data_IF_281201338069
#
_entry.id   IF_281201338069
#
_cell.length_a   1.000
_cell.length_b   1.000
_cell.length_c   1.000
_cell.angle_alpha   90.00
_cell.angle_beta   90.00
_cell.angle_gamma   90.00
#
_symmetry.space_group_name_H-M   'P 1'
#
loop_
_entity.id
_entity.type
_entity.pdbx_description
1 polymer ?
#
# COMPACT_ATOMS: atom_id res chain seq x y z
N UNK A 1 16.14 -0.44 -59.57
CA UNK A 1 16.65 -0.23 -57.91
C UNK A 1 15.23 0.04 -57.47
N UNK A 2 14.71 -0.43 -56.58
CA UNK A 2 13.31 -0.19 -55.83
C UNK A 2 14.20 -0.10 -54.51
N UNK A 3 13.88 0.60 -53.58
CA UNK A 3 14.53 0.88 -52.34
C UNK A 3 13.53 0.12 -51.40
N UNK A 4 14.08 -0.60 -50.18
CA UNK A 4 13.39 -1.40 -49.42
C UNK A 4 13.00 -0.70 -47.98
N UNK A 5 12.43 0.39 -48.68
CA UNK A 5 12.12 1.19 -47.21
C UNK A 5 10.56 1.16 -46.54
N UNK A 6 9.93 0.24 -45.70
CA UNK A 6 8.90 -0.07 -44.99
C UNK A 6 8.77 1.25 -44.54
N UNK A 7 8.61 2.71 -44.77
CA UNK A 7 8.02 3.67 -43.59
C UNK A 7 6.87 3.50 -42.64
N UNK A 8 8.19 3.40 -41.58
CA UNK A 8 6.96 3.55 -40.43
C UNK A 8 6.28 4.40 -39.99
N UNK A 9 5.03 4.78 -40.04
CA UNK A 9 4.30 6.36 -40.15
C UNK A 9 4.38 6.32 -38.50
N UNK A 10 4.97 7.13 -37.87
CA UNK A 10 5.31 7.46 -36.56
C UNK A 10 3.65 8.16 -36.50
N UNK A 11 2.55 8.28 -35.81
CA UNK A 11 1.62 9.65 -35.77
C UNK A 11 1.73 9.71 -34.30
N UNK A 12 2.69 11.18 -34.08
CA UNK A 12 3.14 11.59 -33.06
C UNK A 12 1.75 12.68 -33.38
N UNK A 13 1.01 11.84 -32.19
CA UNK A 13 -0.06 13.09 -31.73
C UNK A 13 0.32 14.19 -31.37
N UNK A 14 -0.14 14.84 -31.08
CA UNK A 14 0.23 16.57 -30.67
C UNK A 14 0.02 16.58 -28.87
N UNK A 15 0.49 16.76 -28.35
CA UNK A 15 1.60 17.36 -26.96
C UNK A 15 0.04 18.12 -26.36
N UNK A 16 -1.05 18.67 -27.05
CA UNK A 16 -2.34 18.37 -25.98
C UNK A 16 -3.42 17.98 -25.75
N UNK A 17 -3.23 16.64 -26.51
CA UNK A 17 -4.35 15.39 -26.17
C UNK A 17 -3.42 14.24 -26.11
N UNK A 18 -2.67 14.32 -24.56
CA UNK A 18 -1.99 13.31 -24.55
C UNK A 18 -3.15 11.56 -24.07
N UNK A 19 -2.49 10.49 -25.02
CA UNK A 19 -3.04 9.47 -24.69
C UNK A 19 -2.66 8.74 -22.72
N UNK A 20 -3.98 9.03 -22.31
CA UNK A 20 -3.56 9.04 -20.40
C UNK A 20 -3.74 7.59 -20.27
N UNK A 21 -2.93 6.42 -20.38
CA UNK A 21 -2.91 5.35 -20.05
C UNK A 21 -2.80 4.96 -18.45
N UNK A 22 -4.04 4.97 -17.95
CA UNK A 22 -4.57 4.70 -17.08
C UNK A 22 -3.58 3.41 -16.06
N UNK A 23 -2.85 3.99 -15.11
CA UNK A 23 -1.63 2.88 -14.75
C UNK A 23 -2.48 2.01 -13.66
N UNK A 24 -2.42 1.33 -13.96
CA UNK A 24 -3.38 -0.12 -13.25
C UNK A 24 -3.11 -0.05 -11.46
N UNK A 25 -3.97 0.39 -10.96
CA UNK A 25 -4.10 0.93 -9.34
C UNK A 25 -3.11 -0.07 -8.44
N UNK A 26 -2.36 0.25 -7.84
CA UNK A 26 -1.58 -0.80 -7.13
C UNK A 26 -2.33 -0.95 -5.74
N UNK A 27 -2.55 -2.25 -5.01
CA UNK A 27 -3.50 -2.45 -4.00
C UNK A 27 -2.33 -2.39 -2.99
N UNK A 28 -1.22 -2.71 -2.65
CA UNK A 28 -0.25 -2.48 -1.66
C UNK A 28 0.66 -1.53 -2.54
N UNK A 29 1.94 -0.69 -2.07
CA UNK A 29 1.49 -0.76 -0.28
C UNK A 29 0.07 -0.04 -0.04
N UNK A 30 -0.36 0.06 1.26
CA UNK A 30 -1.47 0.51 1.47
C UNK A 30 -0.76 1.72 2.40
N UNK A 31 -1.67 3.33 1.90
CA UNK A 31 -1.24 4.22 2.75
C UNK A 31 -1.57 4.21 3.81
N UNK A 32 -0.46 5.11 4.77
CA UNK A 32 -0.95 4.86 6.05
C UNK A 32 -2.06 5.25 6.67
N UNK A 33 -3.20 6.01 6.15
CA UNK A 33 -4.69 6.84 6.64
C UNK A 33 -5.29 5.45 6.34
N UNK A 34 -5.45 4.44 5.45
CA UNK A 34 -6.12 3.51 5.53
C UNK A 34 -5.69 2.20 5.93
N UNK A 35 -4.14 1.91 6.37
CA UNK A 35 -3.32 0.64 6.82
C UNK A 35 -4.58 0.00 7.75
N UNK A 36 -4.99 0.57 9.14
CA UNK A 36 -6.05 -0.59 10.00
C UNK A 36 -7.17 -0.49 9.52
N UNK A 37 -7.62 0.14 8.46
CA UNK A 37 -8.92 -0.17 8.14
C UNK A 37 -8.79 -1.70 6.99
N UNK A 38 -7.58 -1.14 6.19
CA UNK A 38 -7.17 -2.59 5.44
C UNK A 38 -6.75 -3.66 5.80
N UNK A 39 -5.90 -3.81 7.16
CA UNK A 39 -5.35 -4.79 7.36
C UNK A 39 -6.57 -5.58 8.39
N UNK A 40 -7.72 -5.19 9.01
CA UNK A 40 -8.90 -5.96 9.49
C UNK A 40 -9.62 -6.25 8.59
N UNK A 41 -9.61 -5.90 7.56
CA UNK A 41 -10.57 -6.90 6.36
C UNK A 41 -9.27 -7.66 5.95
N UNK A 42 -8.11 -7.94 5.61
CA UNK A 42 -7.13 -8.96 4.83
C UNK A 42 -7.62 -9.88 5.87
N UNK A 43 -6.86 -9.52 7.50
CA UNK A 43 -6.70 -10.38 8.44
C UNK A 43 -8.28 -11.40 8.85
N UNK A 44 -9.53 -10.88 8.33
CA UNK A 44 -10.82 -11.22 8.34
C UNK A 44 -10.84 -11.96 7.56
N UNK A 45 -10.22 -12.03 5.98
CA UNK A 45 -10.56 -12.85 5.02
C UNK A 45 -9.38 -14.09 4.98
N UNK A 46 -8.17 -13.59 5.50
CA UNK A 46 -7.14 -15.02 6.14
C UNK A 46 -7.89 -15.97 6.70
N UNK A 47 -8.14 -15.22 8.00
CA UNK A 47 -9.23 -16.00 9.10
C UNK A 47 -10.02 -16.95 8.59
N UNK A 48 -11.16 -16.22 7.68
CA UNK A 48 -12.11 -16.87 7.45
C UNK A 48 -11.75 -18.38 6.09
N UNK A 49 -10.86 -17.78 5.23
CA UNK A 49 -10.09 -18.86 4.58
C UNK A 49 -9.66 -20.40 5.41
N UNK A 50 -8.97 -19.52 6.41
CA UNK A 50 -8.53 -20.46 7.28
C UNK A 50 -9.38 -21.42 7.80
N UNK A 51 -10.73 -20.63 8.34
CA UNK A 51 -11.60 -21.98 8.60
C UNK A 51 -12.56 -22.78 7.65
N UNK A 52 -12.44 -22.25 6.30
CA UNK A 52 -12.60 -22.93 5.20
C UNK A 52 -11.63 -23.87 4.63
N UNK A 53 -10.53 -24.22 5.11
CA UNK A 53 -9.73 -25.30 4.91
C UNK A 53 -9.64 -26.31 6.19
N UNK A 54 -10.07 -26.11 7.12
CA UNK A 54 -10.19 -27.10 8.27
C UNK A 54 -11.01 -28.01 7.33
N UNK A 55 -12.04 -27.85 6.45
CA UNK A 55 -12.67 -28.73 6.05
C UNK A 55 -12.12 -29.96 5.56
N UNK A 56 -12.23 -31.20 5.83
CA UNK A 56 -11.63 -32.54 5.66
C UNK A 56 -12.07 -32.95 3.90
N UNK A 57 -13.31 -32.65 3.35
CA UNK A 57 -13.77 -32.97 2.07
C UNK A 57 -13.43 -31.92 0.84
N UNK A 58 -12.68 -30.87 1.33
CA UNK A 58 -11.86 -29.88 0.62
C UNK A 58 -10.95 -30.53 -0.59
N UNK A 59 -11.54 -30.66 -1.42
CA UNK A 59 -10.44 -31.29 -2.84
C UNK A 59 -9.19 -30.30 -3.12
N UNK A 60 -7.82 -31.06 -3.40
CA UNK A 60 -6.86 -29.87 -4.18
C UNK A 60 -7.45 -29.17 -5.14
N UNK A 61 -7.87 -29.15 -5.94
CA UNK A 61 -8.54 -28.57 -7.02
C UNK A 61 -9.27 -27.18 -6.67
N UNK A 62 -10.51 -27.79 -5.83
CA UNK A 62 -11.22 -26.65 -4.80
C UNK A 62 -10.77 -25.61 -4.25
N UNK A 63 -9.21 -26.12 -3.32
CA UNK A 63 -8.64 -25.49 -2.66
C UNK A 63 -7.87 -24.42 -3.42
N UNK A 64 -7.45 -24.79 -4.94
CA UNK A 64 -6.61 -23.73 -6.08
C UNK A 64 -7.67 -23.04 -6.31
N UNK A 65 -9.04 -23.02 -6.68
CA UNK A 65 -9.68 -22.41 -6.74
C UNK A 65 -10.14 -21.23 -6.33
N UNK A 66 -10.36 -21.74 -4.58
CA UNK A 66 -10.76 -21.06 -3.57
C UNK A 66 -9.52 -20.29 -3.53
N UNK A 67 -8.11 -20.26 -3.11
CA UNK A 67 -7.04 -19.14 -3.19
C UNK A 67 -7.39 -18.40 -4.13
N UNK A 68 -7.26 -18.46 -5.37
CA UNK A 68 -7.25 -17.49 -6.51
C UNK A 68 -8.51 -16.51 -6.45
N UNK A 69 -9.82 -16.97 -5.98
CA UNK A 69 -10.79 -16.20 -6.14
C UNK A 69 -10.89 -15.11 -4.37
N UNK A 70 -9.70 -15.68 -3.51
CA UNK A 70 -9.75 -15.39 -2.47
C UNK A 70 -8.62 -14.38 -2.39
N UNK A 71 -7.78 -14.55 -3.14
CA UNK A 71 -6.77 -13.32 -3.76
C UNK A 71 -7.45 -12.42 -4.47
N UNK A 72 -7.83 -12.58 -5.51
CA UNK A 72 -8.97 -11.73 -5.99
C UNK A 72 -9.50 -10.77 -5.09
N UNK A 73 -10.51 -11.60 -4.25
CA UNK A 73 -11.47 -10.80 -3.27
C UNK A 73 -10.85 -10.09 -2.82
N UNK A 74 -10.01 -10.36 -1.68
CA UNK A 74 -8.82 -9.57 -1.27
C UNK A 74 -8.72 -8.40 -1.81
N UNK A 75 -7.93 -8.36 -3.08
CA UNK A 75 -7.76 -6.82 -3.78
C UNK A 75 -8.49 -5.99 -4.14
N UNK A 76 -9.99 -6.69 -4.56
CA UNK A 76 -10.63 -5.49 -4.53
C UNK A 76 -11.21 -5.04 -3.53
N UNK A 77 -11.42 -5.78 -2.44
CA UNK A 77 -11.91 -5.70 -0.98
C UNK A 77 -10.87 -4.25 -0.50
N UNK A 78 -9.50 -4.37 -0.67
CA UNK A 78 -8.32 -3.46 -0.21
C UNK A 78 -8.31 -2.29 -0.84
N UNK A 79 -8.60 -2.47 -2.17
CA UNK A 79 -8.93 -1.08 -3.16
C UNK A 79 -10.59 -0.44 -3.01
N UNK A 80 -11.60 -1.20 -2.45
CA UNK A 80 -12.49 0.08 -2.07
C UNK A 80 -12.29 0.34 -0.76
N UNK A 81 -12.13 -0.46 0.71
CA UNK A 81 -11.51 -0.19 1.93
C UNK A 81 -10.12 1.20 1.56
N UNK A 82 -9.55 1.37 0.45
CA UNK A 82 -8.88 2.34 0.63
C UNK A 82 -9.45 3.24 0.24
N UNK A 83 -10.27 3.47 -0.78
CA UNK A 83 -11.24 4.35 -1.42
C UNK A 83 -11.82 5.01 -0.10
N UNK A 84 -12.75 4.25 0.73
CA UNK A 84 -13.67 4.50 1.56
C UNK A 84 -12.63 5.23 2.62
N UNK A 85 -11.66 4.76 3.15
CA UNK A 85 -10.93 5.72 4.23
C UNK A 85 -10.30 7.03 3.57
N UNK A 86 -9.94 6.96 1.87
CA UNK A 86 -10.19 8.20 1.86
C UNK A 86 -11.46 9.13 1.40
N UNK A 87 -12.24 8.85 1.42
CA UNK A 87 -13.97 9.31 1.05
C UNK A 87 -14.03 9.84 2.77
N UNK A 88 -13.72 9.10 3.87
CA UNK A 88 -13.70 9.83 5.00
C UNK A 88 -13.21 10.66 5.45
N UNK A 89 -11.51 10.67 5.12
CA UNK A 89 -11.04 11.89 5.11
C UNK A 89 -11.64 13.43 4.29
N UNK A 90 -12.33 13.19 3.62
CA UNK A 90 -12.49 14.12 2.36
C UNK A 90 -14.12 14.89 3.07
N UNK A 91 -14.63 14.37 4.12
CA UNK A 91 -15.88 14.93 4.72
C UNK A 91 -15.27 15.29 6.32
N UNK A 92 -13.73 15.67 6.13
CA UNK A 92 -13.96 16.47 7.59
C UNK A 92 -14.23 18.12 8.16
N UNK A 93 -14.45 17.88 9.32
CA UNK A 93 -15.20 19.47 9.83
C UNK A 93 -13.87 20.40 8.98
N UNK A 94 -12.61 20.13 9.63
CA UNK A 94 -12.13 21.23 8.78
C UNK A 94 -12.01 21.84 7.82
N UNK A 95 -12.22 20.64 6.65
CA UNK A 95 -12.28 20.35 5.23
C UNK A 95 -13.82 21.20 4.86
N UNK A 96 -14.84 20.79 5.72
CA UNK A 96 -16.11 21.75 5.32
C UNK A 96 -16.29 22.90 5.80
N UNK A 97 -15.57 23.24 6.92
CA UNK A 97 -15.60 24.32 7.33
C UNK A 97 -14.61 25.59 6.38
N UNK A 98 -13.35 25.01 6.03
CA UNK A 98 -12.76 25.71 4.82
C UNK A 98 -12.99 26.31 3.43
N UNK A 99 -13.95 25.49 3.00
CA UNK A 99 -14.46 25.53 1.87
C UNK A 99 -15.99 26.67 2.14
N UNK A 100 -16.22 26.23 3.62
CA UNK A 100 -18.09 27.28 3.66
C UNK A 100 -16.79 28.77 3.80
N UNK A 101 -15.80 28.78 4.68
CA UNK A 101 -15.11 30.33 5.04
C UNK A 101 -14.53 30.77 3.14
N UNK A 102 -14.42 30.06 2.69
CA UNK A 102 -14.14 30.27 1.15
C UNK A 102 -15.37 30.60 0.27
N UNK A 103 -16.58 30.34 0.57
CA UNK A 103 -17.97 30.65 0.01
C UNK A 103 -18.36 32.13 0.70
N UNK A 104 -18.35 31.91 1.83
CA UNK A 104 -18.47 33.46 2.54
C UNK A 104 -17.70 34.60 1.98
N UNK A 105 -16.53 34.09 2.18
CA UNK A 105 -15.55 35.33 1.49
C UNK A 105 -16.03 35.11 -0.46
N UNK A 106 -16.53 34.75 -1.07
CA UNK A 106 -16.53 35.00 -2.31
C UNK A 106 -18.10 35.68 -2.47
N UNK A 107 -18.84 35.76 -1.76
CA UNK A 107 -20.41 36.01 -1.66
C UNK A 107 -20.11 37.14 -1.00
N UNK A 108 -19.23 37.76 -0.04
CA UNK A 108 -19.31 38.97 0.59
C UNK A 108 -18.24 39.56 -0.36
N UNK A 109 -17.67 39.47 -0.96
CA UNK A 109 -16.21 39.79 -1.81
C UNK A 109 -17.36 40.26 -3.41
N UNK A 110 -18.66 38.96 -3.98
CA UNK A 110 -19.45 40.12 -5.00
C UNK A 110 -20.31 41.00 -4.31
N UNK A 111 -21.05 40.74 -3.26
CA UNK A 111 -21.74 41.63 -2.43
C UNK A 111 -21.12 42.97 -3.00
N UNK A 112 -19.79 43.62 -2.46
CA UNK A 112 -19.19 44.43 -2.21
C UNK A 112 -18.98 45.19 -3.37
N UNK A 113 -18.89 44.04 -4.60
CA UNK A 113 -18.46 44.73 -6.38
C UNK A 113 -19.71 45.42 -6.58
N UNK A 114 -20.77 44.48 -6.05
CA UNK A 114 -22.38 45.16 -6.68
C UNK A 114 -23.15 46.31 -5.90
N UNK A 115 -22.72 46.51 -4.61
CA UNK A 115 -22.87 47.62 -4.25
C UNK A 115 -23.35 48.75 -4.47
N UNK A 116 -23.56 49.46 -5.72
CA UNK A 116 -24.37 50.50 -6.50
C UNK A 116 -25.41 50.20 -7.10
N UNK A 117 -26.31 48.72 -6.86
CA UNK A 117 -27.60 48.90 -7.97
C UNK A 117 -28.54 47.61 -7.20
N UNK A 118 -29.48 48.57 -7.40
CA UNK A 118 -31.22 47.88 -6.23
C UNK A 118 -30.45 47.27 -4.94
N UNK A 119 -31.91 47.91 -4.04
CA UNK A 119 -32.18 47.73 -2.39
C UNK A 119 -32.87 45.81 -3.18
N UNK A 120 -33.38 45.61 -3.99
CA UNK A 120 -33.98 43.97 -3.37
C UNK A 120 -32.86 43.30 -4.24
N UNK A 121 -31.54 43.09 -4.46
CA UNK A 121 -30.39 42.70 -4.76
C UNK A 121 -30.06 42.54 -3.30
N UNK A 122 -29.87 43.40 -2.71
CA UNK A 122 -29.34 43.19 -1.43
C UNK A 122 -29.80 42.65 -0.54
N UNK A 123 -31.30 42.32 0.05
CA UNK A 123 -31.85 41.49 0.73
C UNK A 123 -31.38 40.15 0.53
N UNK A 124 -31.17 39.37 -0.65
CA UNK A 124 -30.94 38.45 -1.16
C UNK A 124 -29.71 37.90 -0.96
N UNK A 125 -28.52 38.84 -0.98
CA UNK A 125 -27.54 38.74 -1.05
C UNK A 125 -27.05 38.66 0.61
N UNK A 126 -28.05 39.17 1.38
CA UNK A 126 -27.84 39.15 2.77
C UNK A 126 -28.10 37.97 3.11
N UNK A 127 -29.22 37.53 2.63
CA UNK A 127 -30.22 36.44 3.06
C UNK A 127 -28.87 35.24 2.91
N UNK A 128 -28.31 34.68 1.50
CA UNK A 128 -27.62 34.31 1.47
C UNK A 128 -26.15 34.09 2.35
N UNK A 129 -25.85 35.64 2.66
CA UNK A 129 -24.55 35.46 4.00
C UNK A 129 -25.04 34.58 5.08
N UNK A 130 -26.19 35.09 5.66
CA UNK A 130 -26.61 34.43 6.69
C UNK A 130 -27.19 32.91 6.49
N UNK A 131 -27.21 32.55 5.82
CA UNK A 131 -27.45 31.29 5.37
C UNK A 131 -26.14 30.75 5.45
N UNK A 132 -25.08 31.09 4.78
CA UNK A 132 -23.70 30.71 4.85
C UNK A 132 -23.28 30.51 6.68
N UNK A 133 -23.19 31.73 7.32
CA UNK A 133 -23.08 31.61 8.50
C UNK A 133 -23.81 30.69 9.37
N UNK A 134 -24.72 30.50 9.32
CA UNK A 134 -25.67 29.61 9.82
C UNK A 134 -25.05 28.24 9.81
N UNK A 135 -24.85 27.98 8.69
CA UNK A 135 -24.08 26.67 8.02
C UNK A 135 -22.56 26.52 8.97
N UNK A 136 -21.67 27.57 8.70
CA UNK A 136 -20.33 27.50 9.63
C UNK A 136 -20.56 27.21 10.73
N UNK A 137 -21.81 27.87 11.52
CA UNK A 137 -22.23 27.68 13.30
C UNK A 137 -22.56 26.07 13.59
N UNK A 138 -23.32 25.84 12.80
CA UNK A 138 -24.01 24.26 12.80
C UNK A 138 -22.71 23.71 12.61
N UNK A 139 -21.83 23.44 11.70
CA UNK A 139 -20.47 22.50 11.31
C UNK A 139 -19.51 22.85 12.72
N UNK A 140 -19.52 24.03 13.49
CA UNK A 140 -18.46 24.53 14.49
C UNK A 140 -18.84 23.69 15.34
N UNK A 141 -20.30 23.84 15.98
CA UNK A 141 -20.88 23.06 16.91
C UNK A 141 -20.92 21.41 16.74
N UNK A 142 -21.19 21.09 15.49
CA UNK A 142 -20.68 19.36 15.08
C UNK A 142 -19.24 19.06 15.49
N UNK A 143 -18.74 19.70 15.14
CA UNK A 143 -17.38 19.56 15.44
C UNK A 143 -17.08 19.36 16.44
N UNK A 144 -17.14 20.55 17.36
CA UNK A 144 -17.01 20.68 19.17
C UNK A 144 -17.62 19.75 19.78
N UNK A 145 -19.04 19.20 19.21
CA UNK A 145 -19.42 17.96 19.88
C UNK A 145 -18.57 16.81 19.57
N UNK A 146 -18.19 16.19 18.49
CA UNK A 146 -17.69 14.87 18.13
C UNK A 146 -16.20 15.21 18.47
N UNK A 147 -15.29 16.60 18.82
CA UNK A 147 -14.15 16.31 19.66
C UNK A 147 -14.31 16.17 20.80
N UNK A 148 -14.70 16.45 21.55
CA UNK A 148 -15.31 16.88 22.50
C UNK A 148 -16.16 15.12 23.30
N UNK A 149 -16.79 14.10 22.23
CA UNK A 149 -17.02 12.69 22.58
C UNK A 149 -15.71 11.71 22.14
N UNK A 150 -14.75 12.45 21.33
CA UNK A 150 -13.35 11.56 21.31
C UNK A 150 -12.68 12.09 22.26
N UNK A 151 -12.08 13.28 22.91
CA UNK A 151 -11.55 13.27 24.09
C UNK A 151 -12.08 12.24 25.22
N UNK A 152 -13.38 12.75 25.92
CA UNK A 152 -14.05 11.39 26.45
C UNK A 152 -14.04 10.14 26.33
N UNK A 153 -13.93 9.88 25.12
CA UNK A 153 -13.53 8.35 24.56
C UNK A 153 -12.01 8.26 24.58
N UNK A 154 -11.47 8.69 24.51
CA UNK A 154 -9.70 8.62 24.44
C UNK A 154 -9.38 8.69 25.90
N UNK A 155 -9.81 9.57 26.33
CA UNK A 155 -9.27 9.81 28.30
C UNK A 155 -10.04 9.37 29.30
N UNK A 156 -11.36 8.61 29.18
CA UNK A 156 -12.01 8.15 30.15
C UNK A 156 -10.88 6.79 30.93
N UNK A 157 -10.96 7.07 32.57
CA UNK A 157 -9.93 6.24 32.90
C UNK A 157 -10.22 5.21 33.12
N UNK A 158 -9.82 4.09 32.85
CA UNK A 158 -9.99 2.53 33.64
C UNK A 158 -9.08 2.09 34.06
N UNK A 159 -9.20 1.10 34.83
CA UNK A 159 -8.20 0.06 35.09
C UNK A 159 -7.22 -0.66 34.34
N UNK A 160 -5.84 -0.39 34.21
CA UNK A 160 -4.69 -0.61 33.48
C UNK A 160 -4.57 0.24 32.15
N UNK A 161 -5.26 1.44 32.49
CA UNK A 161 -4.68 2.43 31.15
C UNK A 161 -3.83 3.81 31.87
N UNK A 162 -2.30 3.42 30.88
CA UNK A 162 -1.64 4.02 31.44
C UNK A 162 -1.16 5.44 31.15
N UNK A 163 -0.81 6.66 31.22
CA UNK A 163 -0.88 7.57 31.82
C UNK A 163 0.15 8.67 30.25
N UNK A 164 1.15 7.36 29.90
CA UNK A 164 2.41 7.87 29.44
C UNK A 164 1.53 8.88 28.02
N UNK A 165 0.53 8.62 27.26
CA UNK A 165 -0.53 9.11 26.53
C UNK A 165 -0.41 10.38 26.26
N UNK A 166 -1.46 10.67 27.53
CA UNK A 166 -1.69 12.04 28.04
C UNK A 166 -0.47 12.48 27.91
N UNK A 167 0.73 12.66 28.52
CA UNK A 167 2.07 13.36 28.59
C UNK A 167 2.54 13.02 27.46
N UNK A 168 2.52 12.13 26.55
CA UNK A 168 3.03 12.66 25.50
C UNK A 168 2.77 13.88 24.97
N UNK A 169 1.66 13.99 25.18
CA UNK A 169 1.17 15.48 24.07
C UNK A 169 1.55 16.93 24.90
N UNK A 170 1.99 16.59 26.61
CA UNK A 170 1.77 17.83 27.19
C UNK A 170 3.95 17.98 27.19
N UNK A 171 4.24 17.01 26.99
CA UNK A 171 5.77 17.25 27.26
C UNK A 171 6.80 16.38 25.91
N UNK A 172 7.47 17.42 25.87
CA UNK A 172 8.42 16.55 24.58
C UNK A 172 9.53 14.83 25.45
N UNK A 173 9.43 15.05 26.25
CA UNK A 173 10.41 14.37 27.14
C UNK A 173 9.75 12.35 27.04
N UNK A 174 9.10 12.29 26.63
CA UNK A 174 8.35 11.55 26.36
C UNK A 174 8.10 11.32 24.80
N UNK A 175 8.61 11.42 23.85
CA UNK A 175 9.18 11.81 22.17
C UNK A 175 10.23 10.35 22.37
N UNK A 176 9.53 9.68 21.16
CA UNK A 176 10.85 8.49 21.09
C UNK A 176 11.81 8.90 19.85
N UNK A 177 12.91 9.62 20.98
CA UNK A 177 14.45 10.08 20.51
C UNK A 177 15.35 9.15 20.52
N UNK A 178 14.86 8.03 18.98
CA UNK A 178 15.78 7.19 18.39
C UNK A 178 16.71 7.88 17.20
N UNK A 179 17.25 8.60 17.43
CA UNK A 179 18.24 8.68 15.96
C UNK A 179 18.88 7.25 15.60
N UNK A 180 18.72 6.63 14.64
CA UNK A 180 19.83 5.58 14.35
C UNK A 180 20.88 6.00 14.44
N UNK A 181 22.37 5.45 14.48
CA UNK A 181 23.04 5.67 15.08
C UNK A 181 24.05 5.22 13.23
N UNK A 182 24.26 5.49 12.16
CA UNK A 182 24.56 5.20 10.66
C UNK A 182 26.08 4.68 11.78
N UNK A 183 26.23 2.82 11.15
CA UNK A 183 27.27 2.29 11.89
C UNK A 183 28.51 2.06 10.02
N UNK A 184 29.64 2.55 10.39
CA UNK A 184 30.49 2.23 9.39
C UNK A 184 30.79 0.95 8.99
N UNK A 185 30.68 0.73 7.55
CA UNK A 185 31.05 -0.56 7.37
C UNK A 185 32.56 -1.15 7.65
N UNK A 186 32.93 -2.26 7.69
CA UNK A 186 33.87 -2.75 8.50
C UNK A 186 35.17 -2.81 8.01
N UNK A 187 35.69 -2.07 6.55
CA UNK A 187 36.48 -1.91 5.98
C UNK A 187 36.58 -0.19 5.26
N UNK A 188 35.45 0.51 6.07
CA UNK A 188 35.86 1.80 5.46
C UNK A 188 36.63 2.41 6.21
N UNK A 189 37.19 3.80 6.29
CA UNK A 189 38.20 4.64 6.50
C UNK A 189 37.28 5.64 7.92
N UNK A 190 38.13 5.40 9.42
CA UNK A 190 37.29 5.87 10.42
C UNK A 190 36.90 7.61 9.97
N UNK A 191 35.72 7.44 9.90
CA UNK A 191 34.95 8.68 10.02
C UNK A 191 34.31 9.64 11.33
N UNK A 192 34.61 10.63 11.51
CA UNK A 192 34.03 11.44 12.36
C UNK A 192 31.97 11.44 12.84
N UNK A 193 31.77 11.12 14.14
CA UNK A 193 30.52 11.26 14.12
C UNK A 193 29.20 11.85 12.81
N UNK A 194 30.28 13.50 12.37
CA UNK A 194 29.87 14.37 12.02
C UNK A 194 30.03 14.24 10.66
N UNK A 195 30.32 13.63 9.76
CA UNK A 195 30.65 13.38 8.34
C UNK A 195 29.65 12.29 7.99
N UNK A 196 28.56 12.05 8.44
CA UNK A 196 27.34 11.76 7.66
C UNK A 196 27.31 11.11 6.23
N UNK A 197 27.20 11.98 5.35
CA UNK A 197 27.55 12.13 3.85
C UNK A 197 28.77 11.39 3.45
N UNK A 198 29.66 11.56 4.11
CA UNK A 198 30.90 10.29 3.39
C UNK A 198 30.81 8.55 4.46
N UNK A 199 30.37 8.63 5.59
CA UNK A 199 29.83 7.13 5.63
C UNK A 199 28.83 6.71 4.69
N UNK A 200 27.61 7.20 4.18
CA UNK A 200 26.81 6.71 3.48
C UNK A 200 27.76 7.00 1.78
N UNK A 201 28.65 7.19 1.46
CA UNK A 201 28.98 7.33 0.20
C UNK A 201 30.02 6.12 0.11
N UNK A 202 30.92 5.96 1.21
CA UNK A 202 32.18 5.15 1.12
C UNK A 202 31.39 3.51 0.96
N UNK A 203 29.68 3.73 1.43
CA UNK A 203 29.09 2.42 2.00
C UNK A 203 28.51 1.77 0.10
N UNK A 204 28.49 3.44 -1.37
CA UNK A 204 28.09 3.21 -2.36
C UNK A 204 29.08 3.35 -2.90
N UNK A 205 30.54 3.69 -2.76
CA UNK A 205 31.66 2.97 -3.49
C UNK A 205 32.17 1.99 -4.26
N UNK A 206 31.78 0.56 -3.50
CA UNK A 206 31.87 -0.69 -4.50
C UNK A 206 30.45 -0.84 -5.31
N UNK A 207 29.61 -0.73 -4.99
CA UNK A 207 28.66 -0.44 -6.18
C UNK A 207 28.64 -0.03 -7.37
N UNK A 208 29.24 1.31 -7.22
CA UNK A 208 29.56 2.09 -8.69
C UNK A 208 31.28 1.84 -8.96
N UNK A 209 32.22 1.17 -7.88
CA UNK A 209 33.29 1.62 -9.33
C UNK A 209 33.58 -0.35 -9.03
N UNK A 210 33.34 -1.50 -8.76
CA UNK A 210 32.87 -2.48 -9.33
C UNK A 210 33.23 -2.68 -10.73
N UNK A 211 33.29 -3.30 -11.92
CA UNK A 211 33.58 -3.20 -13.17
C UNK A 211 32.69 -4.33 -13.47
N UNK A 212 31.24 -3.70 -14.03
CA UNK A 212 30.27 -4.99 -14.26
C UNK A 212 30.80 -5.44 -15.73
N UNK A 213 31.08 -6.61 -15.64
CA UNK A 213 31.53 -7.45 -17.09
C UNK A 213 30.01 -7.05 -17.65
N UNK A 214 29.91 -6.78 -18.61
CA UNK A 214 28.42 -7.05 -19.38
C UNK A 214 27.97 -8.88 -19.90
N UNK A 215 26.71 -8.51 -19.13
CA UNK A 215 26.53 -9.65 -19.04
C UNK A 215 24.82 -9.94 -20.17
N UNK A 216 25.54 -10.76 -21.23
CA UNK A 216 24.51 -10.95 -21.97
C UNK A 216 23.48 -11.72 -21.53
N UNK A 217 22.11 -11.77 -22.23
CA UNK A 217 20.87 -12.87 -22.25
C UNK A 217 21.16 -14.00 -22.42
N UNK A 218 21.93 -14.46 -23.15
CA UNK A 218 22.48 -15.62 -23.64
C UNK A 218 23.35 -16.39 -22.77
N UNK A 219 24.07 -15.74 -21.57
CA UNK A 219 24.62 -16.30 -21.01
C UNK A 219 24.33 -16.65 -19.73
N UNK A 220 23.03 -16.59 -19.12
CA UNK A 220 21.92 -16.88 -18.03
C UNK A 220 21.76 -18.59 -17.83
N UNK A 221 21.69 -18.70 -19.28
CA UNK A 221 21.28 -20.66 -19.03
C UNK A 221 22.56 -21.67 -18.86
N UNK A 222 23.75 -20.94 -18.96
CA UNK A 222 25.57 -21.54 -18.62
C UNK A 222 25.81 -21.46 -17.70
N UNK A 223 25.13 -20.64 -16.74
CA UNK A 223 25.11 -20.78 -15.43
C UNK A 223 24.92 -21.38 -14.44
N UNK A 224 23.12 -21.90 -15.01
CA UNK A 224 22.72 -22.79 -14.50
C UNK A 224 23.24 -24.02 -14.78
N UNK A 225 23.90 -25.03 -13.98
CA UNK A 225 24.71 -26.28 -13.89
C UNK A 225 22.88 -27.21 -14.05
N UNK A 226 22.48 -28.29 -15.04
CA UNK A 226 21.40 -28.61 -14.40
C UNK A 226 21.78 -29.83 -13.36
N UNK A 227 21.19 -29.11 -12.32
CA UNK A 227 20.76 -29.38 -11.00
C UNK A 227 20.77 -31.20 -10.94
N UNK A 228 21.39 -31.85 -10.09
CA UNK A 228 21.18 -33.28 -9.96
C UNK A 228 19.59 -33.49 -9.60
N UNK A 229 19.33 -34.10 -10.58
CA UNK A 229 17.93 -34.76 -10.83
C UNK A 229 17.02 -35.28 -9.24
N UNK A 230 18.37 -35.55 -8.35
CA UNK A 230 17.78 -35.73 -6.70
C UNK A 230 17.12 -34.34 -6.08
N UNK A 231 17.27 -33.33 -6.38
CA UNK A 231 16.79 -31.84 -5.76
C UNK A 231 15.07 -31.96 -5.90
N UNK A 232 15.11 -32.60 -7.49
CA UNK A 232 13.64 -32.22 -7.81
C UNK A 232 12.74 -33.91 -7.57
N UNK A 233 13.27 -34.53 -7.54
CA UNK A 233 12.44 -35.44 -6.30
C UNK A 233 12.28 -35.20 -5.13
N UNK A 234 13.68 -34.42 -4.35
CA UNK A 234 12.92 -33.96 -2.73
C UNK A 234 11.91 -33.32 -2.74
N UNK A 235 12.01 -31.91 -3.78
CA UNK A 235 11.12 -31.18 -3.82
C UNK A 235 10.10 -31.72 -4.23
N UNK A 236 9.17 -32.93 -4.80
CA UNK A 236 8.36 -33.25 -5.09
C UNK A 236 7.38 -33.84 -4.52
N UNK A 237 8.05 -34.18 -2.77
CA UNK A 237 7.73 -34.79 -1.53
C UNK A 237 6.66 -33.57 -0.66
N UNK A 238 5.65 -33.25 -0.16
CA UNK A 238 4.56 -32.52 0.07
C UNK A 238 5.32 -32.36 2.13
N UNK A 239 6.42 -33.57 2.48
CA UNK A 239 6.69 -33.64 3.63
C UNK A 239 7.99 -32.85 3.94
N UNK A 240 8.48 -31.93 2.56
CA UNK A 240 9.74 -31.13 2.72
C UNK A 240 8.96 -30.00 2.69
N UNK A 241 7.61 -29.68 2.64
CA UNK A 241 7.24 -28.26 2.53
C UNK A 241 6.94 -27.86 3.97
N UNK A 242 7.66 -27.10 5.05
CA UNK A 242 7.05 -27.30 6.43
C UNK A 242 6.79 -25.45 6.41
N UNK A 243 5.95 -25.04 7.88
CA UNK A 243 6.16 -23.44 8.25
C UNK A 243 7.57 -22.59 7.74
N UNK A 244 8.32 -23.09 8.54
CA UNK A 244 9.93 -22.67 8.58
C UNK A 244 10.35 -22.73 7.22
N UNK A 245 10.60 -23.36 5.94
CA UNK A 245 10.37 -23.26 5.04
C UNK A 245 9.84 -22.51 3.94
N UNK A 246 8.43 -22.03 4.46
CA UNK A 246 7.24 -21.30 4.15
C UNK A 246 7.74 -19.81 4.55
N UNK A 247 8.17 -19.47 5.71
CA UNK A 247 8.50 -18.28 6.45
C UNK A 247 9.89 -17.77 5.58
N UNK A 248 10.85 -18.86 5.46
CA UNK A 248 12.07 -18.40 4.91
C UNK A 248 11.83 -18.05 2.93
N UNK A 249 11.12 -18.57 2.72
CA UNK A 249 11.03 -18.16 1.31
C UNK A 249 10.04 -16.79 1.24
N UNK A 250 8.95 -16.64 2.01
CA UNK A 250 8.43 -15.08 2.08
C UNK A 250 9.52 -14.41 2.24
N UNK A 251 9.94 -14.58 3.19
CA UNK A 251 10.97 -13.64 3.41
C UNK A 251 12.11 -13.38 2.97
N UNK A 252 12.85 -14.07 2.43
CA UNK A 252 13.85 -14.04 0.84
C UNK A 252 13.38 -13.68 -0.17
N UNK A 253 12.19 -13.56 -0.40
CA UNK A 253 11.21 -12.38 -0.91
C UNK A 253 11.60 -10.91 -1.26
N UNK A 254 12.54 -10.50 -2.50
CA UNK A 254 12.94 -9.21 -2.13
C UNK A 254 11.55 -8.18 -2.54
N UNK A 255 11.46 -6.94 -1.76
CA UNK A 255 10.50 -6.26 -1.39
C UNK A 255 10.47 -5.26 -2.76
N UNK A 256 9.22 -4.24 -2.97
CA UNK A 256 9.34 -3.26 -4.51
C UNK A 256 9.38 -4.29 -5.73
N UNK A 257 9.21 -5.32 -5.93
CA UNK A 257 9.39 -6.60 -7.21
C UNK A 257 7.75 -5.94 -7.66
N UNK A 258 7.63 -6.17 -8.50
CA UNK A 258 6.33 -5.56 -9.45
C UNK A 258 5.53 -7.25 -9.44
N UNK A 259 3.96 -6.57 -8.94
CA UNK A 259 3.42 -7.64 -8.66
C UNK A 259 3.15 -8.36 -9.65
N UNK A 260 2.62 -9.74 -9.46
CA UNK A 260 2.29 -10.69 -10.72
C UNK A 260 0.79 -10.35 -11.16
N UNK A 261 -0.54 -11.20 -11.85
CA UNK A 261 -1.57 -10.66 -12.26
C UNK A 261 -2.09 -10.54 -11.21
N UNK A 262 -1.99 -11.07 -9.86
CA UNK A 262 -3.03 -10.65 -8.51
C UNK A 262 -3.31 -9.52 -8.26
N UNK A 263 -1.91 -9.03 -8.27
CA UNK A 263 -1.61 -7.30 -8.27
C UNK A 263 -1.50 -7.69 -6.64
N UNK A 264 -1.09 -8.42 -6.04
CA UNK A 264 -0.57 -8.60 -4.60
C UNK A 264 0.97 -8.99 -4.95
N UNK A 265 1.74 -8.20 -4.15
CA UNK A 265 3.62 -8.56 -4.50
C UNK A 265 4.02 -8.76 -3.38
N UNK A 266 5.17 -9.30 -3.51
CA UNK A 266 5.91 -9.87 -1.94
C UNK A 266 5.78 -8.87 -1.14
N UNK A 267 5.39 -7.92 -0.96
CA UNK A 267 5.34 -6.87 0.17
C UNK A 267 4.05 -6.86 0.73
N UNK A 268 3.09 -7.49 -0.04
CA UNK A 268 1.96 -7.86 1.01
C UNK A 268 2.25 -9.44 1.61
N UNK A 269 2.92 -10.23 1.05
CA UNK A 269 3.29 -11.68 1.53
C UNK A 269 4.25 -11.68 2.42
N UNK A 270 5.10 -10.20 2.99
CA UNK A 270 5.64 -10.47 4.27
C UNK A 270 5.21 -9.51 5.14
N UNK A 271 4.48 -8.50 4.42
CA UNK A 271 3.22 -7.47 5.54
C UNK A 271 2.53 -8.71 6.30
N UNK A 272 1.69 -10.24 5.92
CA UNK A 272 1.05 -10.73 6.79
C UNK A 272 1.54 -12.20 6.86
N UNK A 273 2.43 -12.31 7.01
CA UNK A 273 3.58 -13.50 6.78
C UNK A 273 3.07 -14.58 8.14
N UNK A 274 3.00 -14.08 9.43
CA UNK A 274 2.02 -14.35 10.37
C UNK A 274 1.32 -15.52 10.15
N UNK A 275 0.20 -14.58 9.17
CA UNK A 275 -1.00 -15.07 8.91
C UNK A 275 -0.90 -16.35 7.51
N UNK A 276 -0.03 -16.03 6.83
CA UNK A 276 0.03 -16.84 5.41
C UNK A 276 1.01 -17.91 5.76
N UNK A 277 1.64 -17.70 6.50
CA UNK A 277 2.76 -19.03 6.35
C UNK A 277 1.54 -20.25 7.08
N UNK A 278 1.12 -20.68 7.79
CA UNK A 278 0.70 -21.82 8.32
C UNK A 278 -0.70 -22.17 7.16
N UNK A 279 -1.21 -21.22 6.26
CA UNK A 279 -2.15 -21.38 5.56
C UNK A 279 -1.55 -22.03 4.26
N UNK A 280 -0.46 -21.17 3.71
CA UNK A 280 0.34 -21.71 2.75
C UNK A 280 0.63 -22.77 2.63
N UNK A 281 1.06 -23.18 3.90
CA UNK A 281 1.65 -24.34 3.95
C UNK A 281 0.58 -25.34 4.57
N UNK A 282 -0.45 -25.34 4.47
CA UNK A 282 -1.54 -26.61 4.35
C UNK A 282 -1.71 -26.39 3.00
N UNK A 283 -2.19 -25.74 1.91
CA UNK A 283 -2.11 -25.23 0.81
C UNK A 283 -1.41 -26.18 -0.09
N UNK A 284 -0.24 -25.35 0.46
CA UNK A 284 0.97 -26.15 -0.58
C UNK A 284 1.19 -27.54 -0.19
N UNK A 285 1.08 -28.13 0.81
CA UNK A 285 1.05 -29.86 0.73
C UNK A 285 0.23 -30.47 -0.10
N UNK A 286 -1.42 -30.03 0.25
CA UNK A 286 -2.73 -30.34 -0.35
C UNK A 286 -2.56 -30.08 -2.03
N UNK A 287 -1.89 -29.42 -2.91
CA UNK A 287 -1.62 -29.06 -3.92
C UNK A 287 -0.07 -30.19 -4.42
N UNK A 288 0.86 -30.16 -3.71
CA UNK A 288 2.03 -30.85 -4.80
C UNK A 288 1.32 -32.41 -4.26
N UNK A 289 0.75 -32.60 -2.83
CA UNK A 289 0.05 -34.14 -3.22
C UNK A 289 -0.31 -34.84 -4.60
N UNK A 290 -1.82 -33.52 -4.69
CA UNK A 290 -2.39 -33.97 -5.52
C UNK A 290 -2.03 -33.59 -7.11
N UNK A 291 -0.56 -33.00 -6.89
CA UNK A 291 -0.03 -32.01 -8.59
C UNK A 291 -1.03 -31.30 -8.97
N UNK A 292 -1.50 -30.98 -8.51
CA UNK A 292 -3.08 -29.58 -8.66
C UNK A 292 -2.45 -28.03 -8.36
N UNK A 293 -2.25 -27.03 -9.09
CA UNK A 293 -1.89 -25.55 -8.84
C UNK A 293 -2.65 -25.16 -8.87
N UNK A 294 -3.12 -23.78 -8.52
CA UNK A 294 -4.11 -22.30 -8.93
C UNK A 294 -2.97 -22.10 -10.12
N UNK A 295 -4.21 -21.26 -11.08
CA UNK A 295 -4.05 -21.17 -12.13
C UNK A 295 -3.21 -19.94 -12.25
N UNK A 296 -2.82 -19.02 -11.30
CA UNK A 296 -2.24 -17.60 -10.85
C UNK A 296 -0.70 -18.24 -10.75
N UNK A 297 -0.32 -19.10 -10.58
CA UNK A 297 0.74 -19.62 -10.18
C UNK A 297 1.59 -20.34 -11.78
N UNK A 298 0.53 -20.40 -12.58
CA UNK A 298 0.85 -21.46 -13.58
C UNK A 298 1.26 -20.43 -15.06
N UNK A 299 0.38 -19.14 -15.01
CA UNK A 299 0.42 -18.15 -15.61
C UNK A 299 1.64 -17.29 -15.85
N UNK A 300 2.60 -17.39 -17.01
CA UNK A 300 3.63 -17.13 -17.25
C UNK A 300 3.27 -15.28 -17.43
N UNK A 301 4.02 -14.24 -16.64
CA UNK A 301 3.86 -12.98 -17.33
C UNK A 301 4.41 -12.80 -18.67
N UNK A 302 4.22 -12.96 -19.96
CA UNK A 302 4.12 -12.79 -20.84
C UNK A 302 3.98 -11.15 -21.07
N UNK A 303 5.69 -10.72 -20.91
CA UNK A 303 5.85 -9.38 -20.88
C UNK A 303 5.57 -8.81 -22.18
N UNK A 304 4.56 -7.60 -22.00
CA UNK A 304 4.80 -6.50 -23.41
C UNK A 304 5.06 -5.70 -23.45
#
# INVERSE_FOLDING_TARGET
>A
MEGDHKGLLLHLRSPHNPVRIQKVQRAFPVPSYAKARVDKFVCSQLDLLAEQLKDTTLTAQAAAHLWDDKKQSIMVGMIRHKREARKSLRNTYRKKLRRLYKQYDRVVAEAGVLGNVDSVANDAEAEAIQTILRRIAVTKTEWLRSRQRRLFREHTWWKGKTTKAFFRWISCKFGDNVIPTLQAMVKSPARAPHEKADILADAWASGFQGGGEECTEEDVPQWMAAGPTADVLELGTPDVITEDRVSAALRACKAGKACGPDRLGNDWYREYDTTLVPLLTRLYKLWYSAHCFPASFLTRTSSV
#
